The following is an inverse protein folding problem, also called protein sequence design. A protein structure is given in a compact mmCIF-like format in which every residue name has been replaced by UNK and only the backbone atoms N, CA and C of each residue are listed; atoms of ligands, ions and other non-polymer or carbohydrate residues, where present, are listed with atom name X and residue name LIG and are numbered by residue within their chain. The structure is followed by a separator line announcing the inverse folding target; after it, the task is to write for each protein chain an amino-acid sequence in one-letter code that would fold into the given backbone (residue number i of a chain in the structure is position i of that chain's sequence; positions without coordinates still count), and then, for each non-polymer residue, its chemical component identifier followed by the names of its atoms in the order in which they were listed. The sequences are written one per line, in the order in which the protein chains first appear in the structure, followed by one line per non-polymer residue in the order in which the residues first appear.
data_IF_747056380858
#
_entry.id   IF_747056380858
#
_cell.length_a   1.000
_cell.length_b   1.000
_cell.length_c   1.000
_cell.angle_alpha   90.00
_cell.angle_beta   90.00
_cell.angle_gamma   90.00
#
_symmetry.space_group_name_H-M   'P 1'
#
loop_
_entity.id
_entity.type
_entity.pdbx_description
1 polymer ?
#
# COMPACT_ATOMS: atom_id res chain seq x y z
N UNK A 1 -12.42 -17.06 -21.34
CA UNK A 1 -12.31 -18.38 -20.89
C UNK A 1 -13.48 -18.31 -19.34
N UNK A 2 -13.37 -20.08 -19.64
CA UNK A 2 -14.50 -20.70 -19.27
C UNK A 2 -14.91 -19.95 -18.16
N UNK A 3 -16.13 -20.36 -17.53
CA UNK A 3 -16.86 -20.03 -16.36
C UNK A 3 -16.44 -21.35 -15.10
N UNK A 4 -16.00 -21.97 -15.48
CA UNK A 4 -15.24 -23.20 -14.68
C UNK A 4 -13.84 -22.70 -14.33
N UNK A 5 -13.11 -22.53 -15.16
CA UNK A 5 -11.69 -21.97 -15.13
C UNK A 5 -11.37 -20.99 -13.94
N UNK A 6 -12.30 -19.91 -14.25
CA UNK A 6 -12.55 -18.51 -13.51
C UNK A 6 -12.94 -19.06 -11.79
N UNK A 7 -13.60 -19.87 -11.38
CA UNK A 7 -14.34 -20.74 -10.87
C UNK A 7 -13.36 -21.44 -9.98
N UNK A 8 -12.53 -21.99 -10.52
CA UNK A 8 -11.11 -22.94 -10.24
C UNK A 8 -10.48 -22.01 -9.28
N UNK A 9 -9.53 -20.94 -10.10
CA UNK A 9 -9.32 -19.73 -9.74
C UNK A 9 -9.33 -19.18 -8.08
N UNK A 10 -10.51 -18.43 -8.42
CA UNK A 10 -10.76 -17.86 -7.50
C UNK A 10 -11.35 -18.43 -5.98
N UNK A 11 -11.51 -20.05 -6.42
CA UNK A 11 -11.51 -21.08 -5.56
C UNK A 11 -9.78 -21.52 -4.80
N UNK A 12 -8.71 -21.71 -5.80
CA UNK A 12 -7.80 -21.83 -5.14
C UNK A 12 -7.26 -20.44 -4.23
N UNK A 13 -7.71 -19.51 -4.66
CA UNK A 13 -7.26 -18.38 -4.09
C UNK A 13 -7.76 -17.58 -2.88
N UNK A 14 -8.88 -18.66 -2.68
CA UNK A 14 -9.68 -18.24 -1.16
C UNK A 14 -9.79 -19.27 -0.13
N UNK A 15 -8.73 -20.49 -0.66
CA UNK A 15 -8.16 -21.29 0.56
C UNK A 15 -7.65 -20.48 1.53
N UNK A 16 -8.11 -21.23 2.63
CA UNK A 16 -7.37 -20.76 4.08
C UNK A 16 -6.24 -21.81 4.10
N UNK A 17 -4.56 -20.84 4.15
CA UNK A 17 -3.36 -21.72 4.47
C UNK A 17 -3.47 -21.13 6.19
N UNK A 18 -2.89 -22.65 5.78
CA UNK A 18 -2.56 -22.42 8.05
C UNK A 18 -1.02 -22.63 7.57
N UNK A 19 -0.55 -21.88 8.80
CA UNK A 19 0.69 -21.89 9.28
C UNK A 19 1.13 -22.09 11.00
N UNK A 20 1.65 -22.91 11.84
CA UNK A 20 2.53 -23.17 12.60
C UNK A 20 2.74 -21.82 13.08
N UNK A 21 3.02 -22.18 14.26
CA UNK A 21 3.39 -20.98 15.40
C UNK A 21 4.86 -20.46 14.45
N UNK A 22 5.62 -21.52 14.89
CA UNK A 22 6.81 -21.30 14.35
C UNK A 22 7.34 -20.83 12.90
N UNK A 23 6.57 -21.10 11.84
CA UNK A 23 6.89 -20.84 10.80
C UNK A 23 6.02 -19.08 11.11
N UNK A 24 5.26 -19.23 11.41
CA UNK A 24 4.39 -17.18 11.28
C UNK A 24 5.84 -16.64 12.09
N UNK A 25 6.07 -17.12 13.59
CA UNK A 25 7.37 -16.03 14.02
C UNK A 25 8.79 -16.48 13.17
N UNK A 26 9.20 -17.20 12.23
CA UNK A 26 10.10 -17.01 11.36
C UNK A 26 9.31 -16.04 10.23
N UNK A 27 8.37 -16.18 9.32
CA UNK A 27 7.75 -15.10 8.97
C UNK A 27 8.04 -13.71 9.13
N UNK A 28 7.89 -13.52 10.42
CA UNK A 28 8.16 -11.97 11.58
C UNK A 28 9.44 -11.74 11.63
N UNK A 29 10.55 -12.78 11.05
CA UNK A 29 11.81 -12.36 11.16
C UNK A 29 11.92 -11.85 9.92
N UNK A 30 11.63 -11.99 8.55
CA UNK A 30 11.68 -11.94 7.18
C UNK A 30 10.90 -10.33 7.09
N UNK A 31 9.82 -10.44 7.30
CA UNK A 31 9.15 -9.68 6.55
C UNK A 31 7.62 -9.17 8.34
N UNK A 32 8.73 -7.58 8.29
CA UNK A 32 7.54 -6.71 9.77
C UNK A 32 6.02 -6.55 9.07
N UNK A 33 5.31 -6.67 8.19
CA UNK A 33 4.29 -6.62 7.66
C UNK A 33 3.46 -7.58 8.11
N UNK A 34 3.76 -9.10 8.61
CA UNK A 34 3.45 -10.22 9.28
C UNK A 34 2.57 -9.97 10.68
N UNK A 35 3.07 -9.10 11.12
CA UNK A 35 2.53 -8.04 12.22
C UNK A 35 1.99 -6.46 12.09
N UNK A 36 2.17 -5.97 10.64
CA UNK A 36 1.88 -4.72 11.07
C UNK A 36 -0.05 -4.28 11.48
N UNK A 37 -0.01 -3.77 12.02
CA UNK A 37 -1.36 -3.24 11.73
C UNK A 37 -2.24 -2.97 10.58
N UNK A 38 -3.46 -2.69 10.35
CA UNK A 38 -4.10 -2.48 8.84
C UNK A 38 -3.59 -0.80 8.69
N UNK A 39 -3.12 -0.11 9.52
CA UNK A 39 -3.18 1.70 9.14
C UNK A 39 -1.10 1.24 8.49
N UNK A 40 -0.62 0.56 9.22
CA UNK A 40 0.61 0.27 9.21
C UNK A 40 0.74 -0.12 7.44
N UNK A 41 0.08 -1.65 7.34
CA UNK A 41 -0.03 -1.85 5.60
C UNK A 41 -0.28 -0.82 4.57
N UNK A 42 -1.20 0.16 5.28
CA UNK A 42 -1.79 1.15 4.49
C UNK A 42 -1.07 2.34 3.79
N UNK A 43 0.03 2.48 5.16
CA UNK A 43 1.02 3.42 4.75
C UNK A 43 2.67 3.26 4.06
N UNK A 44 2.91 1.55 3.91
CA UNK A 44 3.50 1.20 3.27
C UNK A 44 3.14 0.74 1.76
N UNK A 45 1.72 0.58 1.62
CA UNK A 45 0.97 0.88 0.41
C UNK A 45 1.30 2.28 -0.39
N UNK A 46 0.98 2.93 0.29
CA UNK A 46 0.21 4.27 -0.14
C UNK A 46 1.85 5.06 -0.02
N UNK A 47 2.68 5.01 0.45
CA UNK A 47 4.28 5.10 0.11
C UNK A 47 4.87 6.32 0.96
N UNK A 48 5.96 6.84 0.42
CA UNK A 48 6.95 7.89 0.97
C UNK A 48 6.38 9.24 0.42
N UNK A 49 6.23 10.60 1.12
CA UNK A 49 6.15 11.90 0.67
C UNK A 49 7.13 12.11 -0.31
N UNK A 50 6.57 12.52 -1.32
CA UNK A 50 7.92 13.69 -1.75
C UNK A 50 7.38 15.03 -1.54
N UNK A 51 8.97 15.99 -1.52
CA UNK A 51 8.66 17.09 -1.92
C UNK A 51 8.30 18.40 -2.66
N UNK A 52 7.14 18.43 -2.91
CA UNK A 52 6.77 19.84 -3.86
C UNK A 52 6.68 20.95 -3.43
N UNK A 53 7.34 21.67 -4.53
CA UNK A 53 7.55 23.18 -4.44
C UNK A 53 6.16 23.85 -5.17
N UNK A 54 5.15 24.26 -4.44
CA UNK A 54 4.27 24.83 -5.07
C UNK A 54 4.06 26.00 -5.61
N UNK A 55 5.24 26.89 -5.53
CA UNK A 55 5.35 27.87 -6.36
C UNK A 55 5.49 27.65 -8.19
N UNK A 56 5.83 26.05 -8.69
CA UNK A 56 6.12 26.51 -9.63
C UNK A 56 4.68 26.12 -10.26
N UNK A 57 3.64 25.61 -9.60
CA UNK A 57 2.76 25.87 -10.40
C UNK A 57 1.35 26.92 -10.18
N UNK A 58 0.91 27.40 -11.06
CA UNK A 58 0.18 28.68 -10.56
C UNK A 58 -1.43 27.68 -9.84
N UNK A 59 -1.87 26.63 -9.73
CA UNK A 59 -2.83 26.25 -9.13
C UNK A 59 -2.33 26.08 -7.59
N UNK A 60 -1.28 25.44 -7.41
CA UNK A 60 -0.58 25.04 -6.10
C UNK A 60 -0.16 25.80 -5.59
N UNK A 61 0.27 26.85 -5.96
CA UNK A 61 0.71 28.54 -5.71
C UNK A 61 0.04 29.40 -4.92
N UNK A 62 -1.91 29.25 -5.88
CA UNK A 62 -2.38 29.95 -4.62
C UNK A 62 -3.22 29.06 -3.85
N UNK A 63 -3.09 27.75 -3.99
CA UNK A 63 -3.75 26.92 -2.89
C UNK A 63 -2.85 26.84 -1.51
N UNK A 64 -1.71 26.84 -1.71
CA UNK A 64 -0.63 26.24 -0.42
C UNK A 64 0.15 27.92 -0.68
N UNK A 65 0.11 28.71 -0.94
CA UNK A 65 0.86 29.62 -0.83
C UNK A 65 2.18 29.58 -0.93
N UNK A 66 2.91 29.06 -1.95
CA UNK A 66 4.32 29.03 -2.40
C UNK A 66 5.04 28.29 -1.14
N UNK A 67 4.41 27.39 -0.48
CA UNK A 67 4.82 26.12 0.57
C UNK A 67 5.26 25.38 -0.05
N UNK A 68 6.42 25.01 -0.01
CA UNK A 68 7.03 23.24 -0.22
C UNK A 68 6.08 22.67 0.72
N UNK A 69 5.45 21.33 0.18
CA UNK A 69 4.57 20.46 1.40
C UNK A 69 5.38 19.55 0.89
N UNK A 70 4.65 18.17 2.24
CA UNK A 70 4.80 16.83 1.36
C UNK A 70 3.59 16.63 0.69
N UNK A 71 3.53 15.89 -0.54
CA UNK A 71 2.49 15.38 -0.96
C UNK A 71 3.05 13.64 -1.77
N UNK A 72 1.74 13.05 -1.38
CA UNK A 72 2.30 11.73 -1.82
C UNK A 72 1.95 11.15 -3.29
N UNK A 73 2.53 10.90 -4.35
CA UNK A 73 2.06 10.36 -5.58
C UNK A 73 1.08 9.55 -5.54
N UNK A 74 0.73 8.71 -4.76
CA UNK A 74 -0.18 7.77 -4.75
C UNK A 74 -1.82 8.41 -4.35
N UNK A 75 -1.90 9.61 -4.72
CA UNK A 75 -3.00 10.46 -4.54
C UNK A 75 -2.65 11.82 -5.48
N UNK A 76 -1.89 11.69 -7.03
CA UNK A 76 -1.97 12.84 -7.84
C UNK A 76 -2.76 12.38 -8.98
N UNK A 77 -4.00 12.40 -8.84
CA UNK A 77 -5.18 11.79 -9.47
C UNK A 77 -6.32 12.67 -9.11
#
# INVERSE_FOLDING_TARGET
MSIFEDYLEDHVKNQIEYLTFEEYLELCKEDPLAYATPAERMMKAIGVPELTDTSKQSRLSRIFLNKTIQMFPAFDD
#
